data_IF_014125108432
#
_entry.id   IF_014125108432
#
_cell.length_a   1.000
_cell.length_b   1.000
_cell.length_c   1.000
_cell.angle_alpha   90.00
_cell.angle_beta   90.00
_cell.angle_gamma   90.00
#
_symmetry.space_group_name_H-M   'P 1'
#
loop_
_entity.id
_entity.type
_entity.pdbx_description
1 polymer ?
#
# COMPACT_ATOMS: atom_id res chain seq x y z
N UNK A 1 19.06 -9.48 26.85
CA UNK A 1 19.55 -8.27 25.69
C UNK A 1 19.09 -9.11 24.43
N UNK A 2 20.29 -10.24 24.29
CA UNK A 2 20.56 -10.63 22.65
C UNK A 2 19.00 -11.00 22.46
N UNK A 3 18.58 -11.93 23.30
CA UNK A 3 16.49 -11.89 22.75
C UNK A 3 15.74 -10.98 22.77
N UNK A 4 16.15 -10.24 22.86
CA UNK A 4 15.09 -8.93 22.86
C UNK A 4 15.53 -8.56 21.00
N UNK A 5 16.75 -8.34 20.72
CA UNK A 5 17.44 -7.55 19.44
C UNK A 5 17.03 -9.09 18.92
N UNK A 6 17.36 -10.08 18.94
CA UNK A 6 17.03 -11.32 18.16
C UNK A 6 15.40 -11.07 17.41
N UNK A 7 15.04 -11.25 18.68
CA UNK A 7 13.25 -10.84 18.35
C UNK A 7 13.02 -9.65 17.61
N UNK A 8 13.53 -8.78 17.76
CA UNK A 8 12.98 -7.49 17.24
C UNK A 8 13.64 -7.03 15.72
N UNK A 9 14.89 -7.94 15.30
CA UNK A 9 15.35 -8.18 13.99
C UNK A 9 14.48 -9.48 13.55
N UNK A 10 13.64 -10.52 14.03
CA UNK A 10 12.75 -11.64 13.56
C UNK A 10 11.46 -10.63 12.92
N UNK A 11 11.00 -9.72 14.03
CA UNK A 11 9.75 -8.91 13.46
C UNK A 11 10.13 -8.37 12.32
N UNK A 12 11.09 -7.24 12.33
CA UNK A 12 11.29 -6.44 11.34
C UNK A 12 11.70 -7.39 9.96
N UNK A 13 11.92 -8.77 9.82
CA UNK A 13 12.25 -9.47 8.80
C UNK A 13 10.62 -9.91 8.55
N UNK A 14 9.70 -10.54 9.31
CA UNK A 14 8.66 -11.01 9.11
C UNK A 14 7.73 -9.64 8.63
N UNK A 15 8.23 -8.46 8.76
CA UNK A 15 6.87 -7.90 8.18
C UNK A 15 7.95 -7.29 6.72
N UNK A 16 9.27 -7.16 6.49
CA UNK A 16 9.58 -6.90 5.63
C UNK A 16 9.13 -8.39 4.49
N UNK A 17 9.09 -9.45 4.49
CA UNK A 17 8.82 -10.83 3.69
C UNK A 17 7.42 -9.93 3.78
N UNK A 18 6.95 -9.36 4.53
CA UNK A 18 4.88 -9.44 4.05
C UNK A 18 5.15 -8.23 2.91
N UNK A 19 5.63 -7.49 3.26
CA UNK A 19 5.09 -6.62 1.85
C UNK A 19 6.03 -6.59 0.70
N UNK A 20 7.07 -7.30 0.89
CA UNK A 20 7.93 -8.34 -0.61
C UNK A 20 7.01 -8.89 -1.23
N UNK A 21 6.28 -9.69 -0.46
CA UNK A 21 5.24 -11.08 -1.10
C UNK A 21 4.04 -10.37 -1.36
N UNK A 22 3.71 -9.42 -0.85
CA UNK A 22 2.33 -9.10 -1.44
C UNK A 22 1.90 -7.74 -2.57
N UNK A 23 4.03 -7.55 -2.75
CA UNK A 23 4.11 -6.57 -3.86
C UNK A 23 4.28 -7.64 -5.09
N UNK A 24 4.40 -8.65 -4.96
CA UNK A 24 4.67 -9.76 -5.88
C UNK A 24 3.47 -10.27 -6.59
N UNK A 25 2.50 -10.71 -5.14
CA UNK A 25 1.27 -10.96 -5.78
C UNK A 25 0.97 -9.84 -6.74
N UNK A 26 0.55 -8.39 -6.58
CA UNK A 26 -0.17 -7.40 -7.33
C UNK A 26 0.86 -7.38 -8.58
N UNK A 27 1.97 -7.52 -8.68
CA UNK A 27 3.12 -7.69 -10.08
C UNK A 27 2.64 -8.97 -10.79
N UNK A 28 2.14 -10.36 -10.20
CA UNK A 28 1.66 -10.88 -10.82
C UNK A 28 0.65 -10.86 -11.14
N UNK A 29 -0.30 -10.37 -10.27
CA UNK A 29 -1.55 -10.05 -10.69
C UNK A 29 -2.16 -9.02 -12.57
N UNK A 30 -1.65 -7.70 -12.49
CA UNK A 30 -1.51 -7.03 -13.20
C UNK A 30 0.04 -6.09 -13.39
N UNK A 31 0.97 -6.43 -13.90
CA UNK A 31 2.51 -5.49 -13.35
C UNK A 31 2.41 -3.75 -14.17
N UNK A 32 1.34 -3.72 -15.04
CA UNK A 32 1.06 -2.36 -15.18
C UNK A 32 0.20 -1.60 -14.13
N UNK A 33 -0.52 -2.23 -13.06
CA UNK A 33 -1.62 -1.70 -12.61
C UNK A 33 -1.33 -1.60 -10.95
N UNK A 34 -0.20 -2.26 -11.02
CA UNK A 34 0.25 -2.88 -9.30
C UNK A 34 0.13 -1.43 -8.39
N UNK A 35 1.03 -0.52 -9.19
CA UNK A 35 1.30 0.79 -8.42
C UNK A 35 0.06 1.32 -7.74
N UNK A 36 -0.75 1.65 -8.69
CA UNK A 36 -1.94 2.20 -8.45
C UNK A 36 -2.91 1.26 -7.93
N UNK A 37 -2.45 -0.06 -7.60
CA UNK A 37 -3.29 -0.67 -6.63
C UNK A 37 -3.37 -0.78 -5.41
N UNK A 38 -1.62 -0.86 -5.17
CA UNK A 38 -1.10 -0.67 -3.55
C UNK A 38 -1.70 0.79 -3.01
N UNK A 39 -1.49 1.97 -4.07
CA UNK A 39 -1.82 2.73 -3.64
C UNK A 39 -3.21 3.16 -3.26
N UNK A 40 -3.80 2.55 -4.14
CA UNK A 40 -5.61 2.22 -3.42
C UNK A 40 -6.04 1.86 -1.93
N UNK A 41 -5.04 0.41 -1.85
CA UNK A 41 -4.77 -0.05 -0.19
C UNK A 41 -4.61 0.50 0.38
N UNK A 42 -3.34 1.51 0.48
CA UNK A 42 -3.27 2.63 1.20
C UNK A 42 -3.78 3.83 1.64
N UNK A 43 -4.88 4.24 0.64
CA UNK A 43 -5.24 4.79 0.82
C UNK A 43 -7.42 4.51 2.00
N UNK A 44 -7.63 3.32 1.24
CA UNK A 44 -8.54 2.44 2.38
C UNK A 44 -7.85 2.14 3.46
N UNK A 45 -6.63 2.13 3.85
CA UNK A 45 -6.29 2.23 5.04
C UNK A 45 -6.12 3.18 5.98
N UNK A 46 -6.10 4.39 5.34
CA UNK A 46 -6.35 5.61 5.86
C UNK A 46 -7.73 5.67 6.80
N UNK A 47 -8.34 5.52 5.47
CA UNK A 47 -9.87 5.82 5.93
C UNK A 47 -10.64 5.19 7.08
N UNK A 48 -9.65 3.92 6.91
CA UNK A 48 -10.05 2.61 8.11
C UNK A 48 -9.44 3.63 9.33
N UNK A 49 -8.27 4.49 9.14
CA UNK A 49 -7.82 4.66 10.27
C UNK A 49 -7.06 3.61 10.90
N UNK A 50 -6.26 2.88 9.89
CA UNK A 50 -5.36 1.61 10.23
C UNK A 50 -3.93 1.79 9.66
N UNK A 51 -3.08 2.84 10.96
CA UNK A 51 -1.64 3.54 10.39
C UNK A 51 -0.81 2.58 9.90
N UNK A 52 -0.77 0.96 10.42
CA UNK A 52 0.04 -0.36 10.35
C UNK A 52 -0.55 -0.63 9.10
N UNK A 53 -1.58 -0.63 8.63
CA UNK A 53 -2.01 -1.28 7.09
C UNK A 53 -1.28 0.07 6.02
N UNK A 54 -2.08 1.25 6.50
CA UNK A 54 -1.14 2.19 5.36
C UNK A 54 0.29 1.86 5.44
N UNK A 55 1.03 1.89 6.28
CA UNK A 55 2.58 1.88 6.11
C UNK A 55 2.87 0.62 5.46
N UNK A 56 2.26 -0.15 5.70
CA UNK A 56 2.51 -1.71 5.31
C UNK A 56 2.38 -1.58 3.41
N UNK A 57 0.71 -1.06 3.05
CA UNK A 57 0.55 -0.65 1.53
C UNK A 57 1.76 0.33 0.77
N UNK A 58 2.19 1.56 2.05
CA UNK A 58 3.24 2.01 1.16
C UNK A 58 4.72 1.87 1.05
N UNK A 59 4.90 0.70 1.69
CA UNK A 59 6.50 -0.13 1.39
C UNK A 59 5.61 -1.05 0.08
N UNK A 60 4.76 -1.49 -0.20
CA UNK A 60 4.56 -2.13 -1.23
C UNK A 60 4.53 -2.01 -2.32
N UNK A 61 3.41 -0.30 -2.55
CA UNK A 61 3.97 0.22 -3.67
C UNK A 61 5.32 0.76 -3.81
N UNK A 62 5.96 0.92 -2.64
CA UNK A 62 7.77 1.40 -2.82
C UNK A 62 8.61 0.26 -3.55
N UNK A 63 8.43 -0.90 -3.05
CA UNK A 63 8.63 -2.03 -3.57
C UNK A 63 8.54 -2.54 -5.13
N UNK A 64 7.05 -2.33 -5.47
CA UNK A 64 6.49 -2.18 -7.02
C UNK A 64 7.61 -1.32 -7.81
N UNK A 65 7.43 0.04 -7.42
CA UNK A 65 8.14 1.00 -7.83
C UNK A 65 9.45 0.61 -8.15
N UNK A 66 10.17 0.15 -7.21
CA UNK A 66 11.92 -0.51 -7.32
C UNK A 66 11.82 -1.41 -7.98
N UNK A 67 10.93 -2.49 -8.38
CA UNK A 67 11.09 -3.74 -8.67
C UNK A 67 10.32 -4.02 -10.44
N UNK A 68 9.67 -3.12 -10.31
CA UNK A 68 8.59 -3.86 -11.72
C UNK A 68 8.72 -3.03 -12.49
N UNK A 69 9.52 -2.51 -13.38
CA UNK A 69 9.71 -1.49 -14.70
C UNK A 69 8.82 -1.35 -15.32
N UNK A 70 7.70 -2.21 -15.67
CA UNK A 70 6.50 -1.68 -16.53
C UNK A 70 5.08 -1.20 -15.80
N UNK A 71 5.46 -1.30 -14.27
CA UNK A 71 4.37 -0.63 -13.22
C UNK A 71 4.02 1.14 -14.08
N UNK A 72 2.91 1.37 -14.45
CA UNK A 72 2.48 2.89 -14.48
C UNK A 72 2.84 3.37 -12.90
N UNK A 73 3.44 4.34 -13.02
CA UNK A 73 2.66 5.57 -11.74
C UNK A 73 2.66 7.48 -11.87
N UNK A 74 1.75 7.10 -13.45
CA UNK A 74 1.46 8.64 -13.31
C UNK A 74 0.65 9.67 -11.91
N UNK A 75 0.91 9.87 -11.16
CA UNK A 75 0.63 11.05 -10.01
C UNK A 75 -0.66 11.37 -10.16
N UNK A 76 -0.96 11.98 -11.97
CA UNK A 76 -2.72 12.17 -12.00
C UNK A 76 -3.60 11.03 -11.90
N UNK A 77 -2.99 9.90 -11.96
CA UNK A 77 -3.54 8.44 -11.79
C UNK A 77 -3.37 8.22 -10.63
N UNK A 78 -2.72 8.56 -9.59
CA UNK A 78 -2.63 8.15 -7.74
C UNK A 78 -3.50 9.14 -7.45
N UNK A 79 -3.32 10.62 -7.70
CA UNK A 79 -4.34 11.63 -7.57
C UNK A 79 -5.95 10.57 -7.32
N UNK A 80 -6.44 10.64 -8.85
CA UNK A 80 -7.65 9.95 -8.71
C UNK A 80 -7.83 9.07 -8.85
N UNK A 81 -6.90 7.39 -8.25
CA UNK A 81 -7.24 6.59 -7.42
C UNK A 81 -8.13 6.50 -5.75
N UNK A 82 -6.66 7.66 -5.49
CA UNK A 82 -6.77 7.94 -3.84
C UNK A 82 -8.09 8.14 -3.67
N UNK A 83 -8.02 9.87 -4.49
CA UNK A 83 -9.60 10.62 -4.02
C UNK A 83 -10.91 9.81 -4.49
N UNK A 84 -11.01 8.66 -5.33
CA UNK A 84 -11.63 7.90 -5.41
C UNK A 84 -12.33 6.81 -4.47
N UNK A 85 -11.19 6.25 -3.50
CA UNK A 85 -11.13 5.88 -2.53
C UNK A 85 -11.68 6.73 -1.67
N UNK A 86 -11.13 7.62 -1.11
CA UNK A 86 -10.90 8.50 -0.12
C UNK A 86 -13.12 9.22 -0.27
N UNK A 87 -13.33 9.00 -1.57
CA UNK A 87 -14.32 9.95 -1.39
C UNK A 87 -16.02 8.64 -1.69
N UNK A 88 -15.17 7.59 -1.76
CA UNK A 88 -16.22 5.70 -1.61
C UNK A 88 -16.85 5.83 0.04
N UNK A 89 -15.59 6.29 1.25
CA UNK A 89 -15.47 5.83 2.40
C UNK A 89 -15.89 7.22 3.09
N UNK A 90 -16.41 7.79 2.81
CA UNK A 90 -16.72 9.28 2.84
C UNK A 90 -18.21 9.13 3.34
N UNK A 91 -18.52 9.74 5.05
CA UNK A 91 -19.87 9.66 5.48
C UNK A 91 -20.31 9.85 4.78
N UNK A 92 -21.80 9.73 4.71
CA UNK A 92 -23.22 10.93 4.05
C UNK A 92 -23.57 11.58 4.27
N UNK A 93 -23.16 12.54 5.80
CA UNK A 93 -23.75 13.30 5.61
C UNK A 93 -22.46 14.38 5.29
N UNK A 94 -21.27 14.07 4.63
CA UNK A 94 -19.87 15.06 4.22
C UNK A 94 -20.24 15.00 2.85
N UNK A 95 -21.01 13.85 2.23
CA UNK A 95 -20.82 14.01 0.83
C UNK A 95 -21.69 15.09 0.27
N UNK A 96 -21.59 16.06 -1.02
CA UNK A 96 -22.25 17.34 -0.74
C UNK A 96 -22.47 16.78 -2.44
N UNK A 97 -23.62 17.42 -2.73
CA UNK A 97 -24.14 17.34 -4.12
C UNK A 97 -23.63 18.09 -5.23
#
# INVERSE_FOLDING_TARGET
VLQAARRWLEKRNEIRRRWRRDAQVLILLDKRTAYYEAQRRAARSRVDGDAREFAHWAKVAAEIARTAPEAEMDIDVVRAVVDDELDRYRPASTRRI
#
